data_IF_483072965372
#
_entry.id   IF_483072965372
#
_cell.length_a   1.000
_cell.length_b   1.000
_cell.length_c   1.000
_cell.angle_alpha   90.00
_cell.angle_beta   90.00
_cell.angle_gamma   90.00
#
_symmetry.space_group_name_H-M   'P 1'
#
loop_
_entity.id
_entity.type
_entity.pdbx_description
1 polymer ?
#
# COMPACT_ATOMS: atom_id res chain seq x y z
N UNK A 1 27.32 3.41 -4.73
CA UNK A 1 26.88 3.67 -5.04
C UNK A 1 26.10 4.16 -4.85
N UNK A 2 26.35 4.76 -4.47
CA UNK A 2 25.31 5.06 -4.30
C UNK A 2 25.46 5.74 -4.82
N UNK A 3 24.83 5.72 -5.14
CA UNK A 3 25.35 6.85 -5.37
C UNK A 3 24.39 7.92 -4.48
N UNK A 4 24.69 8.49 -3.96
CA UNK A 4 24.34 9.72 -3.43
C UNK A 4 23.55 10.65 -4.26
N UNK A 5 23.68 10.46 -5.12
CA UNK A 5 23.09 11.21 -6.44
C UNK A 5 21.59 10.76 -6.40
N UNK A 6 21.61 9.43 -5.62
CA UNK A 6 20.45 8.73 -6.22
C UNK A 6 18.91 8.44 -5.29
N UNK A 7 18.57 9.68 -5.02
CA UNK A 7 17.30 9.80 -3.73
C UNK A 7 16.12 10.10 -5.15
N UNK A 8 16.42 9.26 -6.06
CA UNK A 8 15.02 8.98 -7.00
C UNK A 8 13.79 8.68 -6.11
N UNK A 9 13.00 9.40 -5.88
CA UNK A 9 11.79 9.23 -5.48
C UNK A 9 10.82 8.37 -6.42
N UNK A 10 11.07 6.88 -6.14
CA UNK A 10 10.31 5.82 -6.91
C UNK A 10 8.92 5.98 -6.43
N UNK A 11 7.90 6.28 -7.22
CA UNK A 11 6.71 6.13 -6.64
C UNK A 11 6.39 4.78 -6.41
N UNK A 12 5.52 5.03 -5.33
CA UNK A 12 4.79 3.04 -4.22
C UNK A 12 4.23 3.03 -5.35
N UNK A 13 4.22 1.53 -5.74
CA UNK A 13 3.35 1.46 -6.72
C UNK A 13 2.12 0.99 -6.09
N UNK A 14 0.43 0.86 -6.76
CA UNK A 14 -0.75 0.70 -6.31
C UNK A 14 -1.42 -0.43 -7.82
N UNK A 15 -2.30 -0.94 -7.17
CA UNK A 15 -3.37 -1.54 -8.23
C UNK A 15 -2.62 -3.15 -8.40
N UNK A 16 -3.08 -3.69 -9.79
CA UNK A 16 -2.01 -4.63 -10.08
C UNK A 16 -0.89 -4.40 -11.04
N UNK A 17 0.53 -4.86 -10.54
CA UNK A 17 1.69 -5.12 -11.22
C UNK A 17 2.21 -6.07 -11.28
N UNK A 18 2.36 -6.24 -12.70
CA UNK A 18 2.96 -7.85 -13.73
C UNK A 18 4.30 -7.60 -13.82
N UNK A 19 4.98 -8.57 -13.09
CA UNK A 19 6.61 -8.83 -12.91
C UNK A 19 6.84 -10.14 -14.02
N UNK A 20 7.30 -10.37 -15.13
CA UNK A 20 7.12 -11.93 -15.84
C UNK A 20 5.77 -12.20 -15.51
N UNK A 21 5.63 -13.42 -15.34
CA UNK A 21 4.25 -14.31 -15.54
C UNK A 21 3.84 -13.74 -13.83
N UNK A 22 4.07 -13.10 -13.05
CA UNK A 22 3.76 -12.99 -11.69
C UNK A 22 2.79 -11.92 -11.61
N UNK A 23 2.02 -12.12 -11.32
CA UNK A 23 1.05 -10.77 -10.50
C UNK A 23 0.17 -10.39 -9.44
N UNK A 24 1.20 -8.81 -9.16
CA UNK A 24 0.73 -8.23 -7.52
C UNK A 24 -0.01 -7.47 -7.29
N UNK A 25 -0.79 -7.48 -6.24
CA UNK A 25 -1.34 -6.39 -5.88
C UNK A 25 -0.93 -5.60 -5.09
N UNK A 26 -0.81 -4.35 -5.53
CA UNK A 26 -0.09 -3.11 -4.29
C UNK A 26 -1.04 -2.89 -3.47
N UNK A 27 -1.11 -2.55 -2.22
CA UNK A 27 -1.78 -1.85 -1.19
C UNK A 27 -1.53 -0.76 -0.19
N UNK A 28 -1.29 0.09 -0.20
CA UNK A 28 -0.46 0.99 1.01
C UNK A 28 1.06 0.52 1.37
N UNK A 29 1.47 0.27 0.10
CA UNK A 29 2.95 -0.07 0.05
C UNK A 29 3.53 -1.54 0.02
N UNK A 30 2.89 -2.53 -0.28
CA UNK A 30 2.73 -3.63 -0.12
C UNK A 30 1.86 -4.51 -0.95
N UNK A 31 2.73 -5.63 -1.29
CA UNK A 31 1.76 -6.84 -1.86
C UNK A 31 0.56 -7.07 -0.59
N UNK A 32 -1.14 -7.33 -1.58
CA UNK A 32 -1.42 -7.58 -0.12
C UNK A 32 -1.94 -8.95 -1.11
N UNK A 33 -1.96 -9.38 -2.27
CA UNK A 33 -2.37 -10.56 -3.26
C UNK A 33 -1.05 -10.96 -4.07
N UNK A 34 -1.17 -12.21 -4.24
CA UNK A 34 -0.13 -12.61 -5.61
C UNK A 34 -0.74 -13.66 -6.38
N UNK A 35 -0.61 -13.52 -7.70
CA UNK A 35 -1.45 -14.66 -8.59
C UNK A 35 0.40 -14.74 -9.65
N UNK A 36 0.35 -16.49 -9.56
CA UNK A 36 1.65 -17.32 -9.91
C UNK A 36 1.01 -18.36 -10.70
N UNK A 37 1.65 -18.64 -11.82
CA UNK A 37 1.59 -20.12 -12.35
C UNK A 37 1.36 -21.18 -11.43
N UNK A 38 0.59 -21.89 -11.76
CA UNK A 38 0.66 -23.61 -10.91
C UNK A 38 1.26 -24.34 -12.09
N UNK A 39 1.74 -25.91 -11.36
CA UNK A 39 2.49 -26.49 -11.90
C UNK A 39 1.72 -27.32 -12.81
N UNK A 40 0.60 -27.06 -12.94
CA UNK A 40 -0.97 -27.45 -13.61
C UNK A 40 -1.52 -26.20 -14.67
N UNK A 41 -2.63 -26.78 -15.55
CA UNK A 41 -3.19 -25.56 -15.57
C UNK A 41 -4.07 -24.81 -14.76
N UNK A 42 -4.26 -23.65 -15.14
CA UNK A 42 -4.38 -22.28 -13.83
C UNK A 42 -3.51 -21.74 -13.00
N UNK A 43 -3.95 -21.23 -12.18
CA UNK A 43 -2.81 -20.32 -11.31
C UNK A 43 -3.15 -20.49 -9.69
N UNK A 44 -2.25 -20.03 -9.41
CA UNK A 44 -2.04 -20.15 -7.47
C UNK A 44 -2.61 -18.53 -7.20
N UNK A 45 -3.44 -18.04 -6.24
CA UNK A 45 -3.72 -17.27 -5.80
C UNK A 45 -3.23 -17.04 -4.16
N UNK A 46 -2.48 -16.05 -3.96
CA UNK A 46 -2.29 -15.91 -2.66
C UNK A 46 -2.47 -14.52 -1.61
N UNK A 47 -3.49 -14.39 -1.04
CA UNK A 47 -3.99 -13.25 -0.39
C UNK A 47 -3.79 -12.63 0.94
N UNK A 48 -3.27 -11.88 1.40
CA UNK A 48 -3.06 -11.70 3.39
C UNK A 48 -4.25 -10.45 3.17
N UNK A 49 -4.97 -10.33 4.49
CA UNK A 49 -5.70 -9.45 4.97
C UNK A 49 -4.60 -8.51 5.65
N UNK A 50 -5.29 -7.40 6.23
CA UNK A 50 -4.80 -6.74 7.63
C UNK A 50 -4.07 -7.17 8.73
N UNK A 51 -4.61 -8.21 9.33
CA UNK A 51 -3.92 -9.36 10.33
C UNK A 51 -3.11 -10.61 9.98
N UNK A 52 -1.77 -10.67 10.40
CA UNK A 52 -1.11 -11.64 9.77
C UNK A 52 -1.70 -13.25 10.04
N UNK A 53 -2.59 -13.50 10.65
CA UNK A 53 -3.42 -14.44 10.18
C UNK A 53 -4.54 -14.55 9.26
N UNK A 54 -4.65 -13.70 8.46
CA UNK A 54 -5.74 -13.56 7.37
C UNK A 54 -4.97 -13.65 6.04
N UNK A 55 -4.66 -15.07 6.03
CA UNK A 55 -3.80 -15.12 4.90
C UNK A 55 -4.98 -16.25 4.07
N UNK A 56 -4.64 -16.37 2.83
CA UNK A 56 -5.68 -17.34 1.84
C UNK A 56 -4.74 -17.67 0.60
N UNK A 57 -5.09 -19.03 0.45
CA UNK A 57 -3.98 -19.60 -0.70
C UNK A 57 -4.91 -20.12 -1.52
N UNK A 58 -5.49 -20.22 -2.92
CA UNK A 58 -6.43 -20.80 -3.05
C UNK A 58 -5.89 -20.66 -5.22
N UNK A 59 -6.40 -21.98 -6.15
CA UNK A 59 -6.44 -22.20 -7.21
C UNK A 59 -7.20 -21.76 -7.79
N UNK A 60 -6.89 -21.09 -9.28
CA UNK A 60 -8.06 -20.45 -10.15
C UNK A 60 -7.88 -20.68 -11.47
N UNK A 61 -8.93 -20.64 -12.27
CA UNK A 61 -8.60 -21.40 -13.73
C UNK A 61 -7.83 -20.70 -14.70
N UNK A 62 -7.58 -19.51 -14.05
CA UNK A 62 -7.19 -18.07 -15.38
C UNK A 62 -6.88 -17.40 -14.46
N UNK A 63 -5.68 -16.10 -14.83
CA UNK A 63 -5.79 -14.90 -14.08
C UNK A 63 -6.00 -14.15 -13.44
N UNK A 64 -7.75 -13.80 -14.55
CA UNK A 64 -8.62 -13.03 -14.81
C UNK A 64 -9.42 -13.27 -13.52
N UNK A 65 -10.04 -14.52 -13.10
CA UNK A 65 -10.69 -14.85 -12.43
C UNK A 65 -9.82 -14.82 -10.72
N UNK A 66 -8.88 -14.90 -11.02
CA UNK A 66 -7.34 -15.05 -9.54
C UNK A 66 -7.51 -13.64 -9.17
N UNK A 67 -8.00 -12.65 -9.88
CA UNK A 67 -7.14 -11.36 -9.69
C UNK A 67 -9.05 -10.86 -9.09
N UNK A 68 -9.81 -11.18 -9.86
CA UNK A 68 -11.39 -10.93 -9.68
C UNK A 68 -11.50 -11.14 -8.21
N UNK A 69 -10.91 -12.79 -7.48
CA UNK A 69 -11.29 -13.20 -6.38
C UNK A 69 -10.54 -12.34 -5.65
N UNK A 70 -9.35 -12.09 -5.40
CA UNK A 70 -8.43 -11.47 -4.62
C UNK A 70 -9.05 -9.83 -4.57
N UNK A 71 -9.58 -9.43 -5.35
CA UNK A 71 -9.93 -8.20 -5.31
C UNK A 71 -10.74 -8.02 -4.13
N UNK A 72 -12.21 -9.25 -4.19
CA UNK A 72 -13.22 -8.95 -3.54
C UNK A 72 -12.96 -9.45 -2.01
N UNK A 73 -11.97 -10.23 -2.22
CA UNK A 73 -11.65 -11.07 -0.66
C UNK A 73 -10.71 -10.20 -0.29
N UNK A 74 -9.73 -9.36 -0.06
CA UNK A 74 -9.41 -8.38 0.07
C UNK A 74 -10.03 -6.90 0.44
N UNK A 75 -10.26 -6.69 -0.58
CA UNK A 75 -11.42 -5.38 -0.11
C UNK A 75 -12.37 -5.45 0.76
N UNK A 76 -13.03 -6.63 0.77
CA UNK A 76 -13.83 -7.27 1.75
C UNK A 76 -13.63 -7.10 3.46
N UNK A 77 -11.97 -7.06 3.62
CA UNK A 77 -11.40 -7.19 4.71
C UNK A 77 -10.83 -6.06 4.92
N UNK A 78 -10.14 -4.84 3.98
CA UNK A 78 -9.43 -3.78 4.04
C UNK A 78 -10.77 -2.75 4.39
N UNK A 79 -11.73 -3.13 4.21
CA UNK A 79 -12.83 -1.72 3.72
C UNK A 79 -14.07 -2.45 4.05
N UNK A 80 -14.48 -2.81 5.61
CA UNK A 80 -15.25 -3.80 5.90
C UNK A 80 -17.01 -3.10 6.06
N UNK A 81 -16.56 -1.80 6.20
CA UNK A 81 -17.86 -0.58 6.17
C UNK A 81 -18.02 -0.29 5.51
N UNK A 82 -17.54 -0.06 3.94
CA UNK A 82 -17.95 -0.18 2.53
C UNK A 82 -18.74 -0.94 1.85
N UNK A 83 -19.43 -0.48 0.81
CA UNK A 83 -20.45 -1.54 -0.01
C UNK A 83 -18.87 -1.97 -0.81
N UNK A 84 -19.25 -3.79 -1.21
CA UNK A 84 -18.12 -4.60 -1.91
C UNK A 84 -17.35 -3.40 -3.30
N UNK A 85 -18.22 -3.03 -3.75
CA UNK A 85 -18.00 -2.25 -5.32
C UNK A 85 -17.13 -1.17 -5.23
N UNK A 86 -17.44 -0.64 -3.94
CA UNK A 86 -16.30 0.75 -3.57
C UNK A 86 -15.23 0.15 -2.90
N UNK A 87 -15.40 -0.58 -2.11
CA UNK A 87 -14.15 -1.44 -1.79
C UNK A 87 -13.18 -1.71 -2.84
N UNK A 88 -13.52 -2.38 -3.29
CA UNK A 88 -12.84 -3.10 -5.02
C UNK A 88 -12.25 -1.51 -5.90
N UNK A 89 -13.16 -0.77 -5.70
CA UNK A 89 -12.67 0.48 -7.10
C UNK A 89 -11.50 0.93 -6.06
N UNK A 90 -11.58 1.30 -4.65
CA UNK A 90 -10.50 1.68 -4.11
C UNK A 90 -8.80 1.37 -3.96
N UNK A 91 -9.26 -0.52 -3.54
CA UNK A 91 -8.37 -0.79 -3.89
C UNK A 91 -7.22 -1.30 -4.87
N UNK A 92 -8.08 -1.51 -5.86
CA UNK A 92 -7.45 -1.66 -7.55
C UNK A 92 -7.13 -0.13 -7.90
N UNK A 93 -7.29 1.36 -7.31
CA UNK A 93 -7.10 2.29 -7.40
C UNK A 93 -5.36 2.17 -8.14
N UNK A 94 -4.95 2.44 -9.10
CA UNK A 94 -3.44 2.06 -9.88
C UNK A 94 -2.34 3.65 -9.98
N UNK A 95 -3.09 4.58 -9.18
CA UNK A 95 -2.52 5.58 -8.90
C UNK A 95 -1.59 5.32 -8.42
N UNK A 96 -0.19 5.36 -8.69
CA UNK A 96 0.75 5.75 -7.58
C UNK A 96 1.10 6.95 -6.93
N UNK A 97 1.18 6.23 -5.14
CA UNK A 97 1.96 7.06 -4.08
C UNK A 97 2.76 7.19 -4.48
N UNK A 98 3.32 8.56 -4.43
CA UNK A 98 4.41 9.74 -4.53
C UNK A 98 4.70 10.42 -3.38
N UNK A 99 5.69 9.76 -2.43
CA UNK A 99 5.78 10.53 -1.25
C UNK A 99 6.49 11.65 -1.52
N UNK A 100 5.82 12.71 -1.31
CA UNK A 100 6.88 13.87 -1.30
C UNK A 100 7.55 14.52 -0.22
N UNK A 101 8.83 14.27 -1.01
CA UNK A 101 9.98 15.04 -0.29
C UNK A 101 9.69 16.72 0.41
N UNK A 102 9.80 16.44 1.95
CA UNK A 102 10.07 18.16 2.25
C UNK A 102 10.75 18.66 1.44
N UNK A 103 10.16 19.72 0.46
CA UNK A 103 10.95 21.07 -0.16
C UNK A 103 11.42 21.69 0.70
N UNK A 104 12.73 22.57 0.59
CA UNK A 104 13.28 23.29 1.49
C UNK A 104 12.25 24.97 1.41
N UNK A 105 11.79 25.18 2.17
CA UNK A 105 11.01 26.61 1.96
C UNK A 105 9.86 26.78 2.23
N UNK A 106 8.89 25.01 2.15
CA UNK A 106 7.66 24.94 1.75
C UNK A 106 7.04 25.02 3.51
N UNK A 107 6.09 25.94 3.83
CA UNK A 107 5.42 25.73 4.89
C UNK A 107 5.49 24.09 5.53
N UNK A 108 5.93 24.16 7.13
CA UNK A 108 5.30 22.63 7.35
C UNK A 108 3.84 22.27 7.52
N UNK A 109 3.64 21.31 7.29
CA UNK A 109 2.16 20.51 7.87
C UNK A 109 1.65 20.95 9.20
N UNK A 110 0.34 20.47 9.29
CA UNK A 110 -0.22 20.75 10.28
C UNK A 110 0.40 19.85 10.79
N UNK A 111 0.85 19.02 11.19
CA UNK A 111 1.13 17.73 12.18
C UNK A 111 3.01 18.61 12.39
N UNK A 112 3.50 18.77 11.79
CA UNK A 112 4.77 19.58 12.38
C UNK A 112 4.70 20.54 12.98
N UNK A 113 3.83 21.94 12.77
CA UNK A 113 3.36 22.76 13.07
C UNK A 113 2.92 22.44 14.59
N UNK A 114 2.08 21.66 14.67
CA UNK A 114 1.48 21.14 16.11
C UNK A 114 2.99 20.62 17.24
N UNK A 115 4.10 19.22 16.35
CA UNK A 115 4.97 19.48 16.79
C UNK A 115 6.17 20.51 17.45
N UNK A 116 6.05 21.15 16.55
CA UNK A 116 7.20 22.46 16.93
C UNK A 116 6.48 23.18 17.75
N UNK A 117 5.16 23.76 18.11
CA UNK A 117 4.44 24.18 19.14
C UNK A 117 4.55 23.63 20.53
N UNK A 118 4.65 22.10 20.75
CA UNK A 118 4.75 21.21 21.80
C UNK A 118 6.19 21.55 22.28
N UNK A 119 7.36 21.31 21.21
CA UNK A 119 8.42 21.78 21.76
C UNK A 119 8.84 23.04 21.61
N UNK A 120 8.40 24.25 21.62
CA UNK A 120 8.69 25.34 21.99
C UNK A 120 7.81 25.24 23.59
N UNK A 121 6.73 25.12 23.25
CA UNK A 121 6.22 24.88 24.83
C UNK A 121 6.74 24.71 25.97
N UNK A 122 7.20 23.65 25.51
CA UNK A 122 8.23 22.02 26.47
C UNK A 122 9.92 23.15 26.79
N UNK A 123 10.27 23.52 25.89
CA UNK A 123 11.55 24.53 25.82
C UNK A 123 10.70 25.58 26.69
N UNK A 124 10.06 26.23 26.78
CA UNK A 124 9.68 27.52 27.61
C UNK A 124 9.12 27.32 28.84
N UNK A 125 8.72 26.02 29.11
CA UNK A 125 8.13 25.94 30.27
C UNK A 125 9.74 25.10 31.09
N UNK A 126 11.06 24.91 30.68
CA UNK A 126 11.78 23.94 30.89
C UNK A 126 12.40 25.54 31.05
N UNK A 127 12.55 26.22 30.41
CA UNK A 127 13.56 27.91 30.80
C UNK A 127 13.15 28.57 32.10
N UNK A 128 11.86 28.31 32.19
CA UNK A 128 10.96 29.53 32.91
C UNK A 128 11.12 28.89 34.85
N UNK A 129 11.48 27.49 34.76
CA UNK A 129 12.13 27.40 35.62
C UNK A 129 13.57 27.61 36.60
#
# INVERSE_FOLDING_TARGET
MYSSHGFRIVPIPAGWVQTGERWALWYNGRETASVTPDDGPGVRLWMEGQKMWQVKEVRAANVRQAKRYAERWCAARLYPELPLREAVARLTDSTPIRPEPPLPGLPPTREQQQQARRLEAASIAAAAR
#
